data_IF_836536049015
#
_entry.id   IF_836536049015
#
_cell.length_a   1.000
_cell.length_b   1.000
_cell.length_c   1.000
_cell.angle_alpha   90.00
_cell.angle_beta   90.00
_cell.angle_gamma   90.00
#
_symmetry.space_group_name_H-M   'P 1'
#
loop_
_entity.id
_entity.type
_entity.pdbx_description
1 polymer ?
#
# COMPACT_ATOMS: atom_id res chain seq x y z
N UNK A 1 -13.08 -11.21 -2.54
CA UNK A 1 -14.77 -10.92 -2.28
C UNK A 1 -14.94 -12.06 -1.08
N UNK A 2 -14.74 -13.29 -1.90
CA UNK A 2 -15.01 -14.19 0.10
C UNK A 2 -14.64 -13.98 1.06
N UNK A 3 -13.28 -13.29 1.19
CA UNK A 3 -12.44 -13.33 2.49
C UNK A 3 -13.05 -11.79 3.08
N UNK A 4 -13.55 -11.21 2.34
CA UNK A 4 -14.05 -9.46 2.49
C UNK A 4 -15.50 -10.17 3.87
N UNK A 5 -16.23 -11.04 2.58
CA UNK A 5 -17.56 -11.78 3.25
C UNK A 5 -17.23 -12.53 4.92
N UNK A 6 -16.36 -13.21 4.90
CA UNK A 6 -15.59 -13.56 5.68
C UNK A 6 -15.56 -13.16 6.89
N UNK A 7 -14.80 -11.89 6.87
CA UNK A 7 -14.14 -10.51 7.28
C UNK A 7 -15.08 -9.95 8.21
N UNK A 8 -15.99 -9.54 7.49
CA UNK A 8 -17.08 -8.61 7.95
C UNK A 8 -18.10 -9.72 9.12
N UNK A 9 -18.09 -11.23 8.94
CA UNK A 9 -18.97 -12.00 9.96
C UNK A 9 -18.42 -11.54 11.17
N UNK A 10 -16.84 -10.77 11.29
CA UNK A 10 -16.34 -11.23 12.53
C UNK A 10 -15.72 -9.47 12.81
N UNK A 11 -16.57 -8.83 12.16
CA UNK A 11 -16.67 -7.19 12.66
C UNK A 11 -14.91 -6.84 11.82
N UNK A 12 -14.32 -7.69 11.43
CA UNK A 12 -12.96 -7.56 10.57
C UNK A 12 -12.91 -6.65 9.19
N UNK A 13 -12.09 -5.85 9.30
CA UNK A 13 -11.93 -5.37 7.50
C UNK A 13 -10.85 -5.90 7.15
N UNK A 14 -11.12 -5.98 5.71
CA UNK A 14 -9.62 -6.92 5.11
C UNK A 14 -8.82 -5.61 4.22
N UNK A 15 -7.84 -5.52 4.31
CA UNK A 15 -6.75 -4.99 3.89
C UNK A 15 -5.94 -5.38 3.04
N UNK A 16 -5.98 -4.80 1.95
CA UNK A 16 -4.22 -5.41 0.76
C UNK A 16 -3.30 -4.38 0.68
N UNK A 17 -2.16 -4.94 0.60
CA UNK A 17 -0.95 -4.47 0.68
C UNK A 17 0.01 -4.36 -0.69
N UNK A 18 0.05 -3.51 -1.05
CA UNK A 18 1.42 -3.13 -2.12
C UNK A 18 2.60 -3.39 -2.14
N UNK A 19 3.51 -4.36 -2.51
CA UNK A 19 4.75 -5.45 -2.24
C UNK A 19 5.47 -5.01 -3.10
N UNK A 20 6.47 -3.90 -2.92
CA UNK A 20 7.63 -3.63 -4.26
C UNK A 20 8.21 -4.36 -4.90
N UNK A 21 8.52 -6.08 -3.74
CA UNK A 21 9.04 -7.08 -4.71
C UNK A 21 7.91 -8.41 -5.05
N UNK A 22 6.57 -7.72 -5.43
CA UNK A 22 5.25 -8.92 -5.00
C UNK A 22 5.62 -8.82 -6.89
N UNK A 23 5.29 -10.04 -7.68
CA UNK A 23 5.52 -10.19 -8.82
C UNK A 23 3.69 -9.67 -9.27
N UNK A 24 2.59 -9.81 -8.65
CA UNK A 24 1.05 -9.98 -8.48
C UNK A 24 0.67 -8.46 -8.11
N UNK A 25 1.36 -7.96 -7.31
CA UNK A 25 0.66 -6.44 -6.54
C UNK A 25 1.84 -5.23 -6.09
N UNK A 26 2.93 -4.87 -7.31
CA UNK A 26 3.84 -4.46 -6.94
C UNK A 26 3.67 -2.84 -6.42
N UNK A 27 2.66 -2.31 -6.91
CA UNK A 27 2.59 -0.48 -7.45
C UNK A 27 0.57 -0.26 -6.37
N UNK A 28 0.71 0.97 -6.38
CA UNK A 28 -0.72 1.27 -5.70
C UNK A 28 -1.70 1.30 -6.76
N UNK A 29 -0.98 1.37 -8.09
CA UNK A 29 -2.36 1.40 -9.32
C UNK A 29 -2.73 0.10 -9.24
N UNK A 30 -2.15 -0.77 -9.45
CA UNK A 30 -2.03 -2.13 -9.54
C UNK A 30 -3.50 -3.02 -8.39
N UNK A 31 -2.97 -2.48 -7.39
CA UNK A 31 -4.02 -2.86 -6.14
C UNK A 31 -4.60 -2.03 -6.30
N UNK A 32 -5.19 -0.91 -6.85
CA UNK A 32 -6.36 -0.61 -6.59
C UNK A 32 -7.41 -0.74 -7.98
N UNK A 33 -6.81 -0.95 -8.74
CA UNK A 33 -7.54 -1.85 -9.63
C UNK A 33 -7.86 -3.33 -9.25
N UNK A 34 -7.29 -4.30 -8.48
CA UNK A 34 -7.26 -5.80 -7.92
C UNK A 34 -8.97 -5.40 -7.16
N UNK A 35 -8.62 -4.61 -5.72
CA UNK A 35 -9.46 -3.80 -4.71
C UNK A 35 -10.74 -3.60 -5.04
N UNK A 36 -11.27 -2.81 -6.43
CA UNK A 36 -11.99 -1.95 -6.86
C UNK A 36 -13.00 -2.81 -8.13
N UNK A 37 -12.23 -4.16 -8.26
CA UNK A 37 -12.71 -5.43 -8.97
C UNK A 37 -13.51 -6.52 -8.19
N UNK A 38 -13.03 -6.23 -6.79
CA UNK A 38 -13.61 -6.97 -6.13
C UNK A 38 -14.95 -6.51 -5.53
N UNK A 39 -15.12 -5.61 -5.37
CA UNK A 39 -16.12 -4.58 -5.07
C UNK A 39 -17.08 -4.49 -4.00
N UNK A 40 -15.93 -5.12 -2.85
CA UNK A 40 -16.60 -5.67 -1.46
C UNK A 40 -15.77 -4.17 -0.38
N UNK A 41 -17.33 -3.88 0.05
CA UNK A 41 -17.15 -2.47 1.23
C UNK A 41 -16.37 -3.08 2.58
N UNK A 42 -15.86 -4.25 2.80
CA UNK A 42 -15.14 -4.10 3.73
C UNK A 42 -13.75 -4.53 3.38
N UNK A 43 -13.55 -3.67 2.09
CA UNK A 43 -12.10 -4.32 1.65
C UNK A 43 -11.52 -3.03 1.25
N UNK A 44 -10.03 -2.75 1.25
CA UNK A 44 -9.23 -1.47 0.60
C UNK A 44 -7.98 -1.82 0.86
N UNK A 45 -7.09 -0.97 0.56
CA UNK A 45 -5.56 -0.72 0.49
C UNK A 45 -4.78 -0.25 2.06
N UNK A 46 -4.06 -1.09 2.44
CA UNK A 46 -3.00 -0.81 3.15
C UNK A 46 -2.06 -0.13 2.60
N UNK A 47 -1.44 1.21 3.02
CA UNK A 47 -0.84 1.82 2.16
C UNK A 47 0.69 2.60 2.71
N UNK A 48 1.47 1.59 2.23
CA UNK A 48 2.63 1.53 2.92
C UNK A 48 3.90 2.81 2.10
N UNK A 49 4.30 3.86 3.25
CA UNK A 49 5.21 4.64 2.52
C UNK A 49 6.51 4.10 1.97
N UNK A 50 6.84 3.22 2.82
CA UNK A 50 8.19 2.76 1.91
C UNK A 50 7.95 1.78 0.84
N UNK A 51 7.24 0.67 0.60
CA UNK A 51 6.94 0.45 -0.42
C UNK A 51 6.22 1.03 -1.67
N UNK A 52 5.33 2.03 -1.38
CA UNK A 52 5.27 3.50 -2.32
C UNK A 52 6.63 4.30 -2.71
N UNK A 53 7.23 4.29 -2.07
CA UNK A 53 8.75 5.35 -2.40
C UNK A 53 9.72 4.79 -3.48
N UNK A 54 10.39 3.38 -2.33
CA UNK A 54 11.07 2.20 -3.04
C UNK A 54 10.75 1.72 -4.27
N UNK A 55 9.11 1.88 -4.72
CA UNK A 55 8.85 0.90 -5.69
C UNK A 55 8.55 1.41 -7.19
N UNK A 56 7.79 1.00 -8.03
CA UNK A 56 7.65 1.55 -9.25
C UNK A 56 6.57 2.64 -9.51
N UNK A 57 6.39 3.41 -8.37
CA UNK A 57 5.05 4.18 -7.97
C UNK A 57 5.29 5.56 -8.58
N UNK A 58 4.71 6.47 -9.01
CA UNK A 58 5.07 7.92 -9.06
C UNK A 58 4.30 8.52 -8.06
N UNK A 59 4.46 9.87 -8.08
CA UNK A 59 3.12 10.72 -7.23
C UNK A 59 2.16 11.01 -7.32
N UNK A 60 1.93 10.84 -8.84
CA UNK A 60 0.73 11.11 -9.39
C UNK A 60 -0.43 9.57 -9.26
N UNK A 61 0.43 8.64 -8.74
CA UNK A 61 -0.35 7.52 -8.55
C UNK A 61 -1.53 7.86 -7.23
N UNK A 62 -0.97 8.72 -6.44
CA UNK A 62 -1.74 9.40 -5.27
C UNK A 62 -3.26 9.71 -5.86
N UNK A 63 -2.99 10.36 -7.04
CA UNK A 63 -4.82 11.25 -7.66
C UNK A 63 -5.36 10.14 -7.74
N UNK A 64 -5.30 9.07 -7.87
CA UNK A 64 -6.15 7.36 -8.10
C UNK A 64 -6.77 7.35 -6.84
N UNK A 65 -6.46 8.00 -5.73
CA UNK A 65 -7.17 7.67 -4.65
C UNK A 65 -8.53 8.56 -4.50
N UNK A 66 -9.23 7.83 -4.22
CA UNK A 66 -10.50 8.63 -3.59
C UNK A 66 -11.05 7.79 -1.77
N UNK A 67 -12.09 8.65 -1.38
CA UNK A 67 -12.20 8.85 0.64
C UNK A 67 -12.51 7.10 0.41
N UNK A 68 -11.76 6.97 1.71
CA UNK A 68 -12.38 5.06 2.02
C UNK A 68 -11.54 3.83 1.46
N UNK A 69 -10.88 4.58 -0.28
CA UNK A 69 -9.55 3.38 -0.78
C UNK A 69 -8.50 2.97 0.84
N UNK A 70 -8.32 3.87 0.82
CA UNK A 70 -6.58 3.70 2.14
C UNK A 70 -7.80 3.13 3.59
N UNK A 71 -7.78 2.01 4.37
CA UNK A 71 -7.91 1.76 5.56
C UNK A 71 -6.87 1.76 6.71
N UNK A 72 -5.58 1.84 6.21
CA UNK A 72 -4.62 1.58 7.22
C UNK A 72 -3.32 2.01 6.27
N UNK A 73 -2.08 2.83 7.13
CA UNK A 73 -1.07 3.32 6.46
C UNK A 73 -0.25 2.87 7.76
N UNK A 74 1.42 2.56 6.65
CA UNK A 74 2.75 2.18 7.77
C UNK A 74 2.94 3.49 7.45
N UNK A 75 3.26 4.77 8.11
CA UNK A 75 3.99 5.42 8.04
C UNK A 75 5.06 5.62 8.51
N UNK A 76 6.38 5.38 7.63
CA UNK A 76 7.77 5.60 7.96
C UNK A 76 8.42 6.30 6.89
N UNK A 77 9.64 6.31 6.77
CA UNK A 77 10.40 7.25 5.96
C UNK A 77 11.42 6.46 5.66
N UNK A 78 12.48 6.47 4.68
CA UNK A 78 13.63 6.15 3.99
C UNK A 78 14.81 6.36 4.00
N UNK A 79 16.36 5.89 4.35
CA UNK A 79 17.14 6.69 4.38
C UNK A 79 17.34 6.90 2.33
N UNK A 80 18.56 8.03 2.58
CA UNK A 80 18.54 9.01 0.96
C UNK A 80 19.73 7.93 0.80
N UNK A 81 19.39 6.66 0.07
CA UNK A 81 19.91 5.93 -1.45
C UNK A 81 19.37 5.67 -2.33
N UNK A 82 20.19 4.94 -2.88
CA UNK A 82 19.23 4.57 -4.42
C UNK A 82 18.09 3.41 -4.38
N UNK A 83 16.89 3.73 -4.76
CA UNK A 83 16.00 2.72 -4.85
C UNK A 83 16.10 1.59 -4.96
N UNK A 84 17.64 1.36 -6.17
CA UNK A 84 17.53 -0.25 -5.66
C UNK A 84 18.45 -0.93 -4.64
N UNK A 85 18.89 0.06 -3.80
CA UNK A 85 19.74 -0.29 -2.59
C UNK A 85 18.72 -0.42 -1.30
N UNK A 86 17.87 -0.33 -1.41
CA UNK A 86 16.56 -0.02 -0.11
C UNK A 86 16.24 -1.17 0.02
N UNK A 87 15.95 -1.54 1.36
CA UNK A 87 16.00 -3.05 2.26
C UNK A 87 14.63 -2.78 2.66
N UNK A 88 14.43 -3.72 3.91
CA UNK A 88 13.75 -3.42 4.84
C UNK A 88 14.36 -2.94 6.67
N UNK A 89 15.61 -2.27 5.87
CA UNK A 89 16.39 -2.38 7.26
C UNK A 89 16.75 -0.97 6.99
N UNK A 90 16.69 -0.20 5.83
CA UNK A 90 17.26 1.29 5.67
C UNK A 90 15.49 2.04 5.98
N UNK A 91 14.62 1.10 6.74
CA UNK A 91 13.20 2.38 7.00
C UNK A 91 14.10 3.05 8.45
N UNK A 92 13.62 4.21 8.37
CA UNK A 92 13.61 5.15 8.83
C UNK A 92 12.54 6.00 9.62
N UNK A 93 12.57 6.86 10.77
CA UNK A 93 11.18 7.41 11.49
C UNK A 93 10.85 8.63 10.28
N UNK A 94 9.68 8.86 10.61
CA UNK A 94 9.23 9.70 9.25
C UNK A 94 9.85 10.97 10.14
N UNK A 95 10.47 11.88 9.01
CA UNK A 95 10.79 13.07 9.07
C UNK A 95 12.76 13.05 9.11
N UNK A 96 13.15 11.71 9.30
CA UNK A 96 14.79 11.11 9.21
C UNK A 96 14.96 10.98 8.01
N UNK A 97 14.29 10.70 7.11
CA UNK A 97 14.59 10.34 5.70
C UNK A 97 14.76 11.31 4.58
N UNK A 98 14.34 10.39 3.25
CA UNK A 98 13.60 11.38 1.71
C UNK A 98 12.34 11.38 1.18
N UNK A 99 11.46 9.90 1.88
CA UNK A 99 10.39 10.23 1.33
C UNK A 99 9.51 10.60 1.78
#
# INVERSE_FOLDING_TARGET
RTAGDIAAQFRLTMMFEFVRQSTFASTLPTLLRIVRAAGHPNTGVLFDCYHFWSGHNRLEDLDQLRPGDVKHVHFQDVEDLPREMLDLTTRVMPGDGVA
#
